data_IF_619855598152
#
_entry.id   IF_619855598152
#
_cell.length_a   1.000
_cell.length_b   1.000
_cell.length_c   1.000
_cell.angle_alpha   90.00
_cell.angle_beta   90.00
_cell.angle_gamma   90.00
#
_symmetry.space_group_name_H-M   'P 1'
#
loop_
_entity.id
_entity.type
_entity.pdbx_description
1 polymer ?
#
# COMPACT_ATOMS: atom_id res chain seq x y z
N UNK A 1 -14.63 13.37 2.30
CA UNK A 1 -13.51 13.35 1.76
C UNK A 1 -12.18 12.17 0.93
N UNK A 2 -12.07 10.71 2.22
CA UNK A 2 -11.09 9.37 2.17
C UNK A 2 -12.08 8.79 1.01
N UNK A 3 -13.34 8.65 1.40
CA UNK A 3 -14.68 7.52 1.43
C UNK A 3 -14.90 8.01 -0.73
N UNK A 4 -14.46 9.50 -1.18
CA UNK A 4 -15.15 9.41 -2.52
C UNK A 4 -13.80 9.42 -3.28
N UNK A 5 -12.73 9.70 -2.63
CA UNK A 5 -11.36 9.11 -3.21
C UNK A 5 -10.92 7.95 -3.06
N UNK A 6 -11.52 7.27 -2.29
CA UNK A 6 -11.09 5.51 -2.28
C UNK A 6 -11.90 4.67 -3.51
N UNK A 7 -13.54 5.45 -3.52
CA UNK A 7 -14.56 5.02 -4.46
C UNK A 7 -13.86 4.64 -5.96
N UNK A 8 -13.08 6.27 -6.23
CA UNK A 8 -12.86 6.78 -7.26
C UNK A 8 -11.81 6.41 -7.84
N UNK A 9 -10.70 5.42 -7.13
CA UNK A 9 -9.66 4.80 -7.09
C UNK A 9 -9.73 4.04 -8.12
N UNK A 10 -9.90 3.89 -9.40
CA UNK A 10 -9.89 2.39 -10.28
C UNK A 10 -8.89 1.70 -10.17
N UNK A 11 -7.55 1.50 -9.32
CA UNK A 11 -6.37 0.86 -9.52
C UNK A 11 -6.88 0.07 -7.67
N UNK A 12 -7.30 0.76 -6.92
CA UNK A 12 -8.00 -0.43 -5.89
C UNK A 12 -8.87 -1.32 -6.50
N UNK A 13 -9.76 -0.98 -7.28
CA UNK A 13 -11.08 -1.75 -8.25
C UNK A 13 -10.65 -2.91 -8.65
N UNK A 14 -9.79 -2.05 -9.75
CA UNK A 14 -9.27 -3.63 -10.80
C UNK A 14 -8.04 -4.57 -9.61
N UNK A 15 -7.77 -4.38 -8.53
CA UNK A 15 -6.58 -5.02 -8.17
C UNK A 15 -7.74 -6.09 -7.23
N UNK A 16 -8.98 -5.84 -6.86
CA UNK A 16 -10.02 -6.61 -5.98
C UNK A 16 -10.43 -7.64 -6.77
N UNK A 17 -11.03 -6.58 -7.98
CA UNK A 17 -11.81 -7.96 -8.88
C UNK A 17 -10.80 -8.98 -9.94
N UNK A 18 -9.46 -8.33 -9.71
CA UNK A 18 -8.14 -9.36 -10.45
C UNK A 18 -8.03 -10.51 -9.66
N UNK A 19 -7.95 -9.75 -8.08
CA UNK A 19 -7.16 -10.88 -7.29
C UNK A 19 -8.27 -11.57 -6.55
N UNK A 20 -9.34 -11.28 -5.37
CA UNK A 20 -10.39 -11.85 -4.97
C UNK A 20 -10.92 -13.36 -5.78
N UNK A 21 -11.36 -13.30 -6.94
CA UNK A 21 -11.75 -14.56 -7.07
C UNK A 21 -11.00 -15.65 -7.47
N UNK A 22 -9.53 -15.18 -7.42
CA UNK A 22 -8.81 -16.60 -7.77
C UNK A 22 -8.98 -17.06 -6.13
N UNK A 23 -9.38 -16.87 -5.13
CA UNK A 23 -9.59 -17.89 -4.15
C UNK A 23 -10.70 -18.24 -3.80
N UNK A 24 -11.42 -17.48 -4.70
CA UNK A 24 -13.01 -18.64 -4.64
C UNK A 24 -13.15 -19.67 -5.43
N UNK A 25 -14.07 -20.90 -4.37
CA UNK A 25 -14.51 -22.03 -4.77
C UNK A 25 -16.05 -21.55 -5.76
N UNK A 26 -15.65 -22.65 -7.35
CA UNK A 26 -16.80 -22.55 -7.86
C UNK A 26 -18.13 -23.47 -7.30
N UNK A 27 -18.83 -23.31 -7.50
CA UNK A 27 -20.20 -24.15 -7.05
C UNK A 27 -20.36 -24.28 -5.35
N UNK A 28 -20.10 -23.08 -4.96
CA UNK A 28 -20.57 -23.01 -3.49
C UNK A 28 -21.03 -21.70 -3.33
N UNK A 29 -21.33 -21.14 -1.84
CA UNK A 29 -22.40 -19.69 -1.60
C UNK A 29 -20.98 -18.51 -1.79
N UNK A 30 -20.95 -18.26 -3.29
CA UNK A 30 -19.50 -17.06 -3.28
C UNK A 30 -19.76 -16.12 -2.42
N UNK A 31 -21.06 -15.49 -2.14
CA UNK A 31 -21.38 -14.20 -1.53
C UNK A 31 -19.95 -14.20 0.12
N UNK A 32 -20.70 -15.64 0.81
CA UNK A 32 -20.14 -15.57 1.74
C UNK A 32 -18.39 -15.64 1.96
N UNK A 33 -17.38 -16.56 1.02
CA UNK A 33 -16.29 -16.46 0.40
C UNK A 33 -15.98 -14.91 0.20
N UNK A 34 -16.67 -14.47 -0.64
CA UNK A 34 -16.35 -12.69 -1.10
C UNK A 34 -16.07 -12.38 0.32
N UNK A 35 -17.56 -11.80 1.03
CA UNK A 35 -17.36 -11.30 2.54
C UNK A 35 -16.16 -12.06 3.44
N UNK A 36 -15.78 -12.92 3.43
CA UNK A 36 -14.14 -13.83 4.50
C UNK A 36 -13.29 -12.75 4.06
N UNK A 37 -12.65 -13.04 3.07
CA UNK A 37 -12.15 -12.46 2.09
C UNK A 37 -11.83 -10.65 2.52
N UNK A 38 -12.78 -9.73 1.88
CA UNK A 38 -12.87 -8.36 2.20
C UNK A 38 -12.91 -8.25 3.71
N UNK A 39 -13.43 -9.22 4.52
CA UNK A 39 -12.95 -8.62 6.18
C UNK A 39 -11.95 -9.08 6.53
N UNK A 40 -11.20 -10.21 6.00
CA UNK A 40 -9.70 -10.87 6.59
C UNK A 40 -8.64 -9.52 5.95
N UNK A 41 -9.05 -9.05 4.88
CA UNK A 41 -8.18 -8.20 3.84
C UNK A 41 -8.16 -6.68 4.82
N UNK A 42 -9.51 -6.64 4.62
CA UNK A 42 -9.77 -5.30 6.18
C UNK A 42 -9.33 -5.29 7.52
N UNK A 43 -9.00 -6.10 8.05
CA UNK A 43 -8.53 -6.22 9.35
C UNK A 43 -7.07 -6.10 9.06
N UNK A 44 -6.56 -7.23 8.32
CA UNK A 44 -5.15 -6.86 8.25
C UNK A 44 -4.64 -5.48 7.66
N UNK A 45 -5.24 -4.66 6.90
CA UNK A 45 -4.89 -3.31 6.24
C UNK A 45 -4.99 -2.73 7.80
N UNK A 46 -5.86 -3.08 8.49
CA UNK A 46 -5.92 -1.75 9.95
C UNK A 46 -5.54 -1.82 10.58
N UNK A 47 -4.58 -3.42 11.03
CA UNK A 47 -3.45 -3.65 11.66
C UNK A 47 -2.26 -3.01 11.34
N UNK A 48 -2.07 -3.12 10.25
CA UNK A 48 -1.03 -2.24 9.38
C UNK A 48 -0.49 -0.91 9.44
N UNK A 49 -1.86 -0.24 9.10
CA UNK A 49 -2.03 1.37 9.43
C UNK A 49 -1.93 1.67 10.85
N UNK A 50 -2.25 1.07 11.65
CA UNK A 50 -2.14 1.18 13.34
C UNK A 50 -1.23 0.91 13.52
N UNK A 51 -0.18 -0.43 13.21
CA UNK A 51 1.35 -0.31 12.97
C UNK A 51 1.57 0.91 12.53
N UNK A 52 1.71 1.14 11.35
CA UNK A 52 2.33 2.20 10.95
C UNK A 52 2.00 3.63 11.90
N UNK A 53 1.29 3.96 12.26
CA UNK A 53 0.68 5.26 13.15
C UNK A 53 1.35 4.91 14.22
N UNK A 54 1.62 4.14 15.00
CA UNK A 54 2.04 3.55 16.38
C UNK A 54 3.88 4.23 16.35
N UNK A 55 4.34 3.65 15.07
CA UNK A 55 5.85 3.95 14.69
C UNK A 55 5.99 5.60 14.22
N UNK A 56 4.95 5.93 13.73
CA UNK A 56 5.24 7.04 13.35
C UNK A 56 5.32 8.16 14.80
N UNK A 57 3.98 8.01 15.28
CA UNK A 57 4.46 8.52 17.14
C UNK A 57 5.59 8.37 17.58
N UNK A 58 5.79 7.13 17.82
CA UNK A 58 7.40 7.15 18.30
C UNK A 58 8.50 7.53 17.20
N UNK A 59 8.37 7.27 16.17
CA UNK A 59 9.27 8.18 16.13
C UNK A 59 9.38 9.71 15.53
N UNK A 60 8.00 10.56 15.83
CA UNK A 60 7.77 12.01 15.94
C UNK A 60 8.96 12.39 16.77
N UNK A 61 9.44 11.70 17.87
CA UNK A 61 9.99 12.32 19.10
C UNK A 61 11.41 12.64 18.43
N UNK A 62 12.05 11.75 17.84
CA UNK A 62 13.14 11.30 17.33
C UNK A 62 13.42 12.31 15.98
N UNK A 63 12.46 12.51 15.47
CA UNK A 63 12.89 13.52 14.54
C UNK A 63 12.23 15.08 14.79
N UNK A 64 11.62 15.55 15.89
CA UNK A 64 11.37 16.52 16.03
C UNK A 64 12.54 17.71 15.43
N UNK A 65 13.58 17.48 15.60
CA UNK A 65 14.59 18.47 15.21
C UNK A 65 14.55 18.43 13.80
N UNK A 66 14.65 19.82 13.39
CA UNK A 66 14.97 20.15 11.42
C UNK A 66 16.02 19.41 10.90
N UNK A 67 17.26 19.19 11.42
CA UNK A 67 18.26 18.81 11.06
C UNK A 67 18.12 16.70 10.45
N UNK A 68 17.53 16.64 11.54
CA UNK A 68 17.29 15.31 11.18
C UNK A 68 16.23 14.86 10.43
N UNK A 69 15.01 15.33 9.94
CA UNK A 69 13.71 15.73 9.14
C UNK A 69 14.47 15.76 7.26
N UNK A 70 15.59 17.17 7.81
CA UNK A 70 16.52 17.46 5.97
C UNK A 70 17.21 15.89 6.11
N UNK A 71 17.54 15.20 6.71
CA UNK A 71 18.62 13.77 6.89
C UNK A 71 17.81 12.81 6.51
N UNK A 72 16.09 12.96 6.91
CA UNK A 72 15.37 11.68 6.73
C UNK A 72 14.89 12.03 5.09
N UNK A 73 14.23 13.41 4.86
CA UNK A 73 14.25 14.03 3.55
C UNK A 73 15.39 14.13 2.17
N UNK A 74 16.55 13.74 2.51
CA UNK A 74 17.65 13.51 1.82
C UNK A 74 18.13 11.98 1.16
N UNK A 75 17.72 11.15 2.37
CA UNK A 75 17.65 9.98 2.27
C UNK A 75 16.94 9.35 1.47
N UNK A 76 15.38 9.79 1.75
CA UNK A 76 14.13 9.50 0.72
C UNK A 76 14.60 9.81 -0.68
N UNK A 77 14.64 11.30 -0.40
CA UNK A 77 15.42 11.63 -2.47
C UNK A 77 16.35 11.13 -2.78
N UNK A 78 17.36 10.77 -2.18
CA UNK A 78 18.20 10.15 -2.77
C UNK A 78 17.76 8.46 -3.10
N UNK A 79 17.40 7.92 -2.33
CA UNK A 79 16.26 6.87 -2.51
C UNK A 79 15.50 6.84 -4.14
N UNK A 80 14.69 7.82 -3.82
CA UNK A 80 13.92 7.88 -5.36
C UNK A 80 14.53 8.29 -6.58
N UNK A 81 16.04 9.13 -6.71
CA UNK A 81 16.41 9.24 -7.65
C UNK A 81 17.57 8.05 -8.01
N UNK A 82 17.89 7.37 -7.09
CA UNK A 82 18.44 5.71 -7.39
C UNK A 82 17.48 4.98 -8.14
N UNK A 83 16.30 5.06 -7.64
CA UNK A 83 15.56 4.40 -8.21
C UNK A 83 15.19 4.96 -9.85
N UNK A 84 14.96 5.81 -10.08
CA UNK A 84 15.16 6.69 -11.35
C UNK A 84 15.91 5.75 -11.97
N UNK A 85 17.34 6.40 -11.56
CA UNK A 85 18.72 5.95 -12.12
C UNK A 85 18.37 4.27 -12.95
N UNK A 86 17.65 3.44 -11.68
CA UNK A 86 17.63 1.82 -12.35
C UNK A 86 16.77 1.43 -13.59
N UNK A 87 15.61 2.82 -13.68
CA UNK A 87 14.81 2.55 -14.30
C UNK A 87 15.61 2.24 -16.19
N UNK A 88 17.04 2.98 -16.07
CA UNK A 88 17.30 3.19 -17.46
C UNK A 88 18.30 2.00 -17.55
N UNK A 89 18.37 1.20 -16.82
CA UNK A 89 19.42 0.03 -16.62
C UNK A 89 18.52 -0.96 -16.57
N UNK A 90 16.82 -1.07 -16.60
CA UNK A 90 16.31 -2.59 -16.63
C UNK A 90 15.65 -1.92 -18.43
N UNK A 91 16.51 -3.06 -18.80
CA UNK A 91 16.07 -3.29 -20.34
C UNK A 91 14.58 -3.34 -20.35
N UNK A 92 13.45 -2.93 -20.33
CA UNK A 92 12.46 -3.42 -20.59
C UNK A 92 12.18 -4.40 -21.65
N UNK A 93 11.76 -5.38 -21.17
CA UNK A 93 10.87 -6.45 -21.86
C UNK A 93 9.37 -5.86 -22.31
N UNK A 94 9.34 -5.04 -22.79
CA UNK A 94 8.00 -4.86 -23.20
C UNK A 94 7.32 -6.11 -24.37
N UNK A 95 6.95 -6.77 -23.46
CA UNK A 95 5.99 -7.69 -24.08
C UNK A 95 4.61 -6.92 -25.03
#
# INVERSE_FOLDING_TARGET
>A
KGISVALTNPKAILFFIAFLPQFIQPGTFQVQQTGVLIVTFAGCSVVAHAFYVLLAQKLKRHLNSARRRKNVNRVFGASFIGLGFSLFTLKGRAA
#
